data_IF_063179103676
#
_entry.id   IF_063179103676
#
_cell.length_a   1.000
_cell.length_b   1.000
_cell.length_c   1.000
_cell.angle_alpha   90.00
_cell.angle_beta   90.00
_cell.angle_gamma   90.00
#
_symmetry.space_group_name_H-M   'P 1'
#
loop_
_entity.id
_entity.type
_entity.pdbx_description
1 polymer ?
#
# COMPACT_ATOMS: atom_id res chain seq x y z
N UNK A 1 -5.92 22.22 11.74
CA UNK A 1 -4.69 21.30 12.03
C UNK A 1 -3.85 21.29 11.07
N UNK A 2 -3.78 20.99 9.97
CA UNK A 2 -3.08 20.92 9.03
C UNK A 2 -2.34 22.31 8.20
N UNK A 3 -2.58 23.66 8.74
CA UNK A 3 -2.43 24.72 8.67
C UNK A 3 -1.13 25.45 9.65
N UNK A 4 -0.51 26.17 9.37
CA UNK A 4 0.47 26.80 9.71
C UNK A 4 0.26 27.11 11.44
N UNK A 5 -0.57 26.91 11.39
CA UNK A 5 -1.04 27.23 12.78
C UNK A 5 -0.84 26.40 14.34
N UNK A 6 -0.86 24.68 13.58
CA UNK A 6 -0.68 23.28 14.08
C UNK A 6 -2.10 23.83 14.79
N UNK A 7 -2.95 23.71 15.24
CA UNK A 7 -4.13 24.34 16.50
C UNK A 7 -5.13 23.02 15.85
N UNK A 8 -5.65 21.65 16.91
CA UNK A 8 -6.66 20.39 16.63
C UNK A 8 -7.89 21.71 17.35
N UNK A 9 -8.92 21.73 17.36
CA UNK A 9 -10.30 22.26 17.67
C UNK A 9 -11.18 21.35 17.90
N UNK A 10 -11.64 21.20 18.85
CA UNK A 10 -12.80 19.76 19.22
C UNK A 10 -13.59 20.66 19.41
N UNK A 11 -14.46 19.73 18.68
CA UNK A 11 -16.34 19.94 19.15
C UNK A 11 -16.89 20.90 20.45
N UNK A 12 -16.09 20.62 21.38
CA UNK A 12 -16.02 20.74 22.70
C UNK A 12 -15.73 22.41 23.15
N UNK A 13 -15.01 23.09 22.24
CA UNK A 13 -14.33 24.38 21.64
C UNK A 13 -13.00 24.09 22.33
N UNK A 14 -12.48 22.79 22.61
CA UNK A 14 -11.00 22.85 23.50
C UNK A 14 -10.01 22.72 22.16
N UNK A 15 -8.57 23.26 22.53
CA UNK A 15 -7.99 23.87 21.49
C UNK A 15 -6.22 23.48 21.93
N UNK A 16 -5.88 22.01 21.09
CA UNK A 16 -4.98 21.46 21.17
C UNK A 16 -3.79 21.90 20.43
N UNK A 17 -3.02 22.71 20.72
CA UNK A 17 -1.77 22.83 19.57
C UNK A 17 -0.36 21.61 19.59
N UNK A 18 -0.17 20.90 18.27
CA UNK A 18 1.04 20.20 18.21
C UNK A 18 2.05 20.51 18.11
N UNK A 19 2.90 20.11 18.59
CA UNK A 19 4.15 20.12 18.83
C UNK A 19 4.99 20.03 17.63
N UNK A 20 6.23 20.63 17.31
CA UNK A 20 7.11 20.44 16.34
C UNK A 20 7.12 19.33 16.01
N UNK A 21 7.80 18.21 17.11
CA UNK A 21 8.24 16.87 16.51
C UNK A 21 7.17 15.91 15.50
N UNK A 22 5.68 16.32 16.52
CA UNK A 22 4.47 15.59 16.13
C UNK A 22 4.77 15.54 14.64
N UNK A 23 3.80 14.25 13.92
CA UNK A 23 4.10 13.99 12.65
C UNK A 23 2.92 13.11 12.20
N UNK A 24 2.12 13.86 11.29
CA UNK A 24 0.76 13.39 10.59
C UNK A 24 1.07 12.79 9.39
N UNK A 25 0.72 10.78 9.43
CA UNK A 25 1.06 10.11 8.13
C UNK A 25 -0.70 9.81 7.53
N UNK A 26 -1.11 9.98 6.45
CA UNK A 26 -2.00 8.91 5.63
C UNK A 26 -1.56 8.34 5.12
N UNK A 27 -1.63 7.28 4.92
CA UNK A 27 -2.06 5.96 4.14
C UNK A 27 -3.29 5.70 3.55
N UNK A 28 -2.96 6.04 1.92
CA UNK A 28 -4.73 6.75 1.06
C UNK A 28 -4.32 6.11 -0.24
N UNK A 29 -5.43 5.37 -0.79
CA UNK A 29 -5.05 4.68 -2.00
C UNK A 29 -5.23 5.60 -2.94
N UNK A 30 -6.26 7.03 -3.57
CA UNK A 30 -6.34 8.31 -3.84
C UNK A 30 -6.52 9.47 -3.05
N UNK A 31 -6.82 10.46 -3.95
CA UNK A 31 -7.45 11.52 -3.38
C UNK A 31 -8.22 11.82 -4.32
N UNK A 32 -9.04 11.10 -5.19
CA UNK A 32 -10.21 11.76 -6.06
C UNK A 32 -11.26 12.69 -5.25
N UNK A 33 -11.55 12.32 -4.28
CA UNK A 33 -12.81 13.18 -3.39
C UNK A 33 -11.92 14.53 -2.37
N UNK A 34 -10.68 14.64 -2.57
CA UNK A 34 -9.85 15.33 -1.62
C UNK A 34 -9.69 17.17 -2.96
N UNK A 35 -9.98 18.45 -2.35
CA UNK A 35 -9.85 19.45 -2.74
C UNK A 35 -8.41 20.00 -2.92
N UNK A 36 -7.76 20.48 -4.21
CA UNK A 36 -6.56 20.18 -4.33
C UNK A 36 -5.69 21.19 -2.90
N UNK A 37 -7.13 22.39 -2.61
CA UNK A 37 -6.18 23.05 -1.44
C UNK A 37 -6.54 22.00 -0.20
N UNK A 38 -6.77 21.11 0.16
CA UNK A 38 -6.45 20.07 0.86
C UNK A 38 -5.17 19.37 1.03
N UNK A 39 -4.77 18.88 -0.23
CA UNK A 39 -4.08 18.37 -0.73
C UNK A 39 -2.44 19.10 -0.71
N UNK A 40 -2.68 20.31 -0.74
CA UNK A 40 -1.21 21.15 -0.94
C UNK A 40 -0.80 21.17 0.47
N UNK A 41 -1.55 21.20 1.37
CA UNK A 41 -1.29 21.48 3.21
C UNK A 41 -0.14 20.12 3.53
N UNK A 42 -0.10 18.90 2.61
CA UNK A 42 0.98 17.61 2.87
C UNK A 42 1.80 17.56 1.93
N UNK A 43 2.69 17.08 1.77
CA UNK A 43 4.05 16.10 1.17
C UNK A 43 3.24 15.36 0.93
N UNK A 44 2.96 15.07 -0.32
CA UNK A 44 2.54 13.48 -1.13
C UNK A 44 3.58 13.21 -1.68
N UNK A 45 3.50 11.60 -1.63
CA UNK A 45 4.60 10.15 -1.64
C UNK A 45 3.80 9.44 -2.57
N UNK A 46 4.07 9.60 -3.83
CA UNK A 46 3.00 8.26 -4.83
C UNK A 46 3.57 7.52 -4.90
N UNK A 47 3.32 5.99 -4.82
CA UNK A 47 3.47 4.73 -4.89
C UNK A 47 2.78 4.26 -6.00
N UNK A 48 3.72 4.10 -6.97
CA UNK A 48 4.04 3.38 -8.17
C UNK A 48 3.17 1.52 -8.10
N UNK A 49 2.21 1.22 -8.42
CA UNK A 49 2.46 -0.31 -8.58
C UNK A 49 2.71 -0.55 -9.96
N UNK A 50 3.42 -0.19 -11.38
CA UNK A 50 4.29 -0.42 -12.22
C UNK A 50 4.85 -1.30 -12.06
N UNK A 51 4.19 -2.52 -12.83
CA UNK A 51 5.13 -3.74 -13.13
C UNK A 51 5.20 -4.73 -11.83
N UNK A 52 4.02 -4.51 -10.87
CA UNK A 52 3.56 -4.99 -9.46
C UNK A 52 4.73 -5.06 -8.23
N UNK A 53 5.23 -4.09 -8.24
CA UNK A 53 6.12 -3.61 -7.35
C UNK A 53 5.39 -3.53 -5.99
N UNK A 54 4.38 -3.58 -5.78
CA UNK A 54 3.33 -3.90 -4.58
C UNK A 54 3.63 -5.25 -4.07
N UNK A 55 3.19 -6.12 -5.02
CA UNK A 55 3.04 -7.31 -4.51
C UNK A 55 4.12 -8.33 -4.10
N UNK A 56 5.20 -8.05 -5.62
CA UNK A 56 6.63 -8.27 -5.56
C UNK A 56 7.36 -8.31 -3.44
N UNK A 57 7.04 -6.86 -3.52
CA UNK A 57 7.46 -6.33 -2.44
C UNK A 57 6.92 -7.04 -0.96
N UNK A 58 5.51 -7.45 -1.37
CA UNK A 58 4.60 -8.49 0.10
C UNK A 58 5.02 -9.62 -0.27
N UNK A 59 5.48 -10.16 -1.13
CA UNK A 59 5.71 -11.90 -0.86
C UNK A 59 7.01 -11.98 -0.48
N UNK A 60 8.06 -11.16 -1.08
CA UNK A 60 9.22 -10.90 -0.57
C UNK A 60 9.21 -10.92 0.79
N UNK A 61 8.37 -9.96 1.69
CA UNK A 61 7.85 -9.92 3.17
C UNK A 61 7.27 -11.47 3.56
N UNK A 62 6.84 -11.65 2.97
CA UNK A 62 6.37 -12.68 3.45
C UNK A 62 7.08 -14.18 3.75
N UNK A 63 7.93 -14.37 2.58
CA UNK A 63 8.66 -15.06 2.12
C UNK A 63 9.42 -14.88 3.37
N UNK A 64 10.23 -13.56 4.11
CA UNK A 64 11.02 -13.87 4.81
C UNK A 64 10.74 -13.85 6.55
N UNK A 65 9.73 -14.15 6.25
CA UNK A 65 8.79 -14.09 7.74
C UNK A 65 8.63 -15.97 8.29
N UNK A 66 8.70 -16.49 7.12
CA UNK A 66 8.65 -18.06 6.87
C UNK A 66 10.07 -18.85 8.04
N UNK A 67 9.93 -19.71 8.67
CA UNK A 67 10.43 -20.45 9.46
C UNK A 67 11.31 -21.37 8.46
N UNK A 68 11.35 -21.50 6.88
CA UNK A 68 12.29 -22.16 6.39
C UNK A 68 13.92 -22.13 6.03
N UNK A 69 14.46 -22.78 5.61
CA UNK A 69 15.45 -22.14 5.61
C UNK A 69 16.03 -21.44 3.88
N UNK A 70 17.12 -21.16 4.13
CA UNK A 70 17.45 -20.16 3.20
C UNK A 70 17.30 -20.55 1.94
N UNK A 71 17.79 -21.44 1.21
CA UNK A 71 17.51 -22.20 0.18
C UNK A 71 16.15 -22.54 -0.59
N UNK A 72 15.01 -22.88 0.43
CA UNK A 72 13.90 -23.19 0.49
C UNK A 72 13.35 -21.46 0.16
N UNK A 73 13.20 -20.53 0.87
CA UNK A 73 12.87 -19.10 0.45
C UNK A 73 13.65 -18.41 -0.62
N UNK A 74 14.61 -19.16 -1.36
CA UNK A 74 15.38 -18.24 -2.68
C UNK A 74 14.61 -19.11 -3.53
N UNK A 75 13.67 -20.41 -3.54
CA UNK A 75 13.23 -21.60 -4.20
C UNK A 75 11.96 -20.94 -4.11
N UNK A 76 11.64 -20.57 -3.08
CA UNK A 76 9.76 -20.11 -3.45
C UNK A 76 9.88 -18.54 -4.15
N UNK A 77 11.00 -17.41 -3.83
CA UNK A 77 10.92 -16.57 -4.91
C UNK A 77 11.42 -16.75 -6.22
N UNK A 78 11.85 -17.60 -6.71
CA UNK A 78 12.16 -17.70 -7.83
C UNK A 78 10.53 -18.68 -8.74
N UNK A 79 9.97 -19.43 -7.53
CA UNK A 79 8.61 -19.98 -8.14
C UNK A 79 7.57 -18.45 -8.28
N UNK A 80 7.85 -17.99 -7.40
CA UNK A 80 6.61 -16.59 -7.54
C UNK A 80 6.91 -15.54 -8.83
N UNK A 81 8.44 -15.24 -9.10
CA UNK A 81 9.28 -14.60 -10.43
C UNK A 81 8.54 -15.39 -11.41
N UNK A 82 8.77 -16.53 -11.11
CA UNK A 82 8.29 -17.64 -12.53
C UNK A 82 7.22 -17.87 -13.12
N UNK A 83 5.66 -17.82 -12.31
CA UNK A 83 4.57 -18.19 -12.24
C UNK A 83 3.90 -16.88 -11.84
N UNK A 84 4.31 -16.32 -10.67
CA UNK A 84 3.33 -15.12 -10.12
C UNK A 84 2.83 -14.05 -11.38
N UNK A 85 3.16 -13.31 -12.26
CA UNK A 85 3.16 -12.78 -13.04
C UNK A 85 2.11 -12.85 -14.24
N UNK A 86 3.19 -14.36 -14.90
CA UNK A 86 1.97 -15.02 -15.74
C UNK A 86 0.55 -15.58 -15.38
N UNK A 87 0.83 -16.23 -14.49
CA UNK A 87 -0.50 -16.19 -14.07
C UNK A 87 -1.54 -15.27 -13.48
N UNK A 88 -1.04 -14.48 -12.54
CA UNK A 88 -1.91 -13.13 -12.97
C UNK A 88 -2.25 -12.41 -14.11
N UNK A 89 -1.41 -12.25 -14.75
CA UNK A 89 -1.73 -12.23 -16.27
C UNK A 89 -3.01 -12.54 -17.25
N UNK A 90 -2.81 -13.90 -17.07
CA UNK A 90 -3.67 -14.93 -17.78
C UNK A 90 -5.02 -14.78 -17.14
N UNK A 91 -4.57 -14.63 -15.27
CA UNK A 91 -6.05 -14.46 -14.57
C UNK A 91 -6.77 -13.37 -14.93
N UNK A 92 -6.33 -12.13 -15.07
CA UNK A 92 -6.71 -11.00 -15.40
C UNK A 92 -7.23 -11.12 -17.00
N UNK A 93 -6.99 -11.76 -17.74
CA UNK A 93 -7.13 -11.55 -19.18
C UNK A 93 -8.42 -12.31 -19.77
N UNK A 94 -8.34 -13.70 -18.99
CA UNK A 94 -9.21 -14.94 -19.31
C UNK A 94 -10.34 -15.09 -18.62
N UNK A 95 -10.25 -14.50 -17.51
CA UNK A 95 -11.23 -14.73 -16.37
C UNK A 95 -11.95 -13.19 -16.09
N UNK A 96 -13.36 -13.88 -15.63
CA UNK A 96 -14.42 -12.67 -15.57
C UNK A 96 -14.45 -12.56 -13.97
N UNK A 97 -13.59 -11.75 -13.14
CA UNK A 97 -13.34 -11.22 -11.98
C UNK A 97 -15.28 -10.08 -11.46
N UNK A 98 -15.44 -11.51 -10.64
CA UNK A 98 -17.20 -10.46 -10.27
C UNK A 98 -17.16 -9.74 -9.37
N UNK A 99 -15.76 -9.64 -8.56
CA UNK A 99 -16.08 -8.11 -7.52
C UNK A 99 -14.17 -7.52 -8.06
N UNK A 100 -14.46 -5.76 -8.47
CA UNK A 100 -13.23 -5.86 -8.55
C UNK A 100 -12.10 -6.29 -7.27
N UNK A 101 -10.69 -6.71 -7.76
CA UNK A 101 -9.85 -6.49 -6.58
C UNK A 101 -8.74 -6.28 -7.17
N UNK A 102 -7.98 -5.83 -6.08
CA UNK A 102 -6.32 -5.23 -6.93
C UNK A 102 -5.16 -6.35 -6.54
N UNK A 103 -4.76 -6.67 -7.22
CA UNK A 103 -3.52 -7.93 -7.84
C UNK A 103 -2.84 -7.92 -6.88
N UNK A 104 -2.42 -7.31 -5.99
CA UNK A 104 -1.78 -7.99 -4.09
C UNK A 104 -2.61 -8.59 -3.65
N UNK A 105 -4.03 -8.24 -3.51
CA UNK A 105 -4.92 -9.54 -2.88
C UNK A 105 -4.74 -10.67 -3.54
N UNK A 106 -4.96 -11.16 -4.74
CA UNK A 106 -4.95 -12.10 -5.93
C UNK A 106 -3.93 -12.99 -5.51
N UNK A 107 -2.65 -12.20 -5.26
CA UNK A 107 -1.11 -12.95 -5.05
C UNK A 107 -1.24 -12.82 -3.32
N UNK A 108 -2.02 -12.37 -2.56
CA UNK A 108 -1.70 -12.47 -0.96
C UNK A 108 -2.93 -13.55 -0.39
N UNK A 109 -3.75 -14.25 -1.62
CA UNK A 109 -4.94 -15.57 -1.42
C UNK A 109 -3.51 -16.54 -1.32
N UNK A 110 -2.37 -16.41 -2.32
CA UNK A 110 -1.47 -17.90 -2.65
C UNK A 110 -0.31 -17.79 -1.52
N UNK A 111 -0.36 -16.97 -0.92
CA UNK A 111 0.28 -16.56 0.64
C UNK A 111 0.18 -17.37 1.71
#
# INVERSE_FOLDING_TARGET
VMDDNRLLTLPSNERIPLKVHMKMIFEIRDLNYATPATATRAGIVCMSDTEGVQWRSYVNSWVNKQEYSDAHKEQLKKMFEKYGSEALYWMLKNTKIQVPMVDICLISAVC
#
